data_IF_189115717504
#
_entry.id   IF_189115717504
#
_cell.length_a   1.000
_cell.length_b   1.000
_cell.length_c   1.000
_cell.angle_alpha   90.00
_cell.angle_beta   90.00
_cell.angle_gamma   90.00
#
_symmetry.space_group_name_H-M   'P 1'
#
loop_
_entity.id
_entity.type
_entity.pdbx_description
1 polymer ?
#
# COMPACT_ATOMS: atom_id res chain seq x y z
N UNK A 1 -50.20 -14.01 15.01
CA UNK A 1 -49.18 -13.21 14.49
C UNK A 1 -47.86 -13.60 13.92
N UNK A 2 -48.03 -13.33 12.64
CA UNK A 2 -46.48 -14.50 11.85
C UNK A 2 -45.45 -13.48 12.36
N UNK A 3 -44.69 -15.02 12.72
CA UNK A 3 -43.47 -14.64 13.12
C UNK A 3 -42.49 -13.90 12.23
N UNK A 4 -42.14 -12.61 12.40
CA UNK A 4 -41.19 -11.26 11.36
C UNK A 4 -39.97 -11.57 11.51
N UNK A 5 -39.83 -11.74 12.48
CA UNK A 5 -38.02 -11.67 13.13
C UNK A 5 -37.35 -12.82 12.35
N UNK A 6 -37.21 -13.87 11.45
CA UNK A 6 -36.46 -14.50 10.78
C UNK A 6 -36.67 -13.64 9.32
N UNK A 7 -37.40 -13.22 8.85
CA UNK A 7 -37.64 -12.58 7.69
C UNK A 7 -36.72 -10.99 7.72
N UNK A 8 -36.34 -10.48 8.84
CA UNK A 8 -35.88 -9.42 9.38
C UNK A 8 -34.55 -9.53 9.41
N UNK A 9 -34.08 -10.56 10.27
CA UNK A 9 -32.83 -11.14 10.36
C UNK A 9 -32.12 -11.58 9.22
N UNK A 10 -32.82 -12.39 7.67
CA UNK A 10 -32.23 -12.89 6.95
C UNK A 10 -31.83 -11.08 5.74
N UNK A 11 -32.76 -10.39 6.08
CA UNK A 11 -32.68 -8.97 5.33
C UNK A 11 -31.10 -8.02 5.73
N UNK A 12 -31.17 -8.24 7.24
CA UNK A 12 -29.70 -7.44 7.50
C UNK A 12 -28.48 -8.13 7.14
N UNK A 13 -28.95 -9.17 7.42
CA UNK A 13 -27.24 -10.16 6.74
C UNK A 13 -27.32 -9.72 5.20
N UNK A 14 -28.45 -9.66 4.28
CA UNK A 14 -27.90 -9.01 3.21
C UNK A 14 -27.39 -8.06 2.49
N UNK A 15 -27.47 -6.89 3.40
CA UNK A 15 -27.04 -5.85 3.62
C UNK A 15 -25.81 -5.64 4.47
N UNK A 16 -25.19 -6.51 5.34
CA UNK A 16 -23.51 -6.53 5.75
C UNK A 16 -22.64 -7.19 5.33
N UNK A 17 -22.98 -7.35 3.46
CA UNK A 17 -21.91 -7.85 2.78
C UNK A 17 -20.73 -6.03 2.68
N UNK A 18 -19.74 -6.68 2.89
CA UNK A 18 -18.58 -5.65 2.56
C UNK A 18 -18.66 -5.55 0.75
N UNK A 19 -19.08 -4.11 0.46
CA UNK A 19 -19.26 -4.29 -0.85
C UNK A 19 -18.02 -4.40 -1.80
N UNK A 20 -17.10 -5.00 -1.83
CA UNK A 20 -15.84 -5.61 -2.57
C UNK A 20 -16.25 -4.48 -4.14
N UNK A 21 -16.45 -3.45 -4.60
CA UNK A 21 -16.42 -3.23 -5.68
C UNK A 21 -15.56 -3.35 -6.67
N UNK A 22 -15.86 -4.46 -7.90
CA UNK A 22 -15.51 -4.61 -8.80
C UNK A 22 -15.04 -3.60 -9.27
N UNK A 23 -13.88 -3.33 -9.79
CA UNK A 23 -13.34 -2.07 -10.07
C UNK A 23 -13.08 -2.13 -12.15
N UNK A 24 -13.39 -1.34 -12.68
CA UNK A 24 -14.33 -1.63 -14.23
C UNK A 24 -12.41 -1.93 -15.04
N UNK A 25 -12.34 -2.77 -15.50
CA UNK A 25 -10.97 -2.90 -16.66
C UNK A 25 -10.60 -1.72 -17.38
N UNK A 26 -9.54 -1.26 -17.30
CA UNK A 26 -9.15 0.28 -17.25
C UNK A 26 -8.58 -0.30 -18.78
N UNK A 27 -9.23 0.88 -19.39
CA UNK A 27 -8.92 1.24 -21.12
C UNK A 27 -7.35 0.76 -21.13
N UNK A 28 -6.78 -0.05 -21.88
CA UNK A 28 -5.42 -0.27 -22.59
C UNK A 28 -3.97 0.82 -22.43
N UNK A 29 -4.96 2.37 -23.19
CA UNK A 29 -4.38 3.22 -23.36
C UNK A 29 -4.20 4.19 -22.16
N UNK A 30 -4.34 3.93 -20.90
CA UNK A 30 -4.21 4.53 -19.28
C UNK A 30 -2.92 3.43 -18.87
N UNK A 31 -2.39 2.42 -19.57
CA UNK A 31 -1.63 2.19 -18.74
C UNK A 31 -0.46 2.47 -18.70
N UNK A 32 0.25 2.97 -17.29
CA UNK A 32 1.35 3.15 -17.44
C UNK A 32 2.33 2.24 -17.13
N UNK A 33 3.76 2.46 -17.22
CA UNK A 33 4.99 2.11 -16.94
C UNK A 33 5.37 2.57 -15.86
N UNK A 34 5.69 1.85 -14.61
CA UNK A 34 6.02 2.62 -13.46
C UNK A 34 7.58 1.42 -13.02
N UNK A 35 8.99 2.24 -12.45
CA UNK A 35 9.64 1.36 -12.14
C UNK A 35 10.18 2.23 -11.20
N UNK A 36 10.58 1.44 -9.96
CA UNK A 36 10.83 1.98 -8.70
C UNK A 36 11.71 1.28 -8.40
N UNK A 37 13.47 2.14 -7.91
CA UNK A 37 14.25 1.98 -7.67
C UNK A 37 14.47 2.29 -6.08
N UNK A 38 15.23 1.23 -5.74
CA UNK A 38 15.79 1.43 -4.18
C UNK A 38 17.24 1.57 -3.40
N UNK A 39 17.20 2.37 -3.14
CA UNK A 39 18.82 3.25 -2.34
C UNK A 39 18.79 1.76 -1.23
N UNK A 40 19.54 1.03 -1.76
CA UNK A 40 19.99 -0.25 -0.59
C UNK A 40 20.97 0.37 0.66
N UNK A 41 21.32 1.53 0.38
CA UNK A 41 21.90 1.96 1.41
C UNK A 41 21.62 2.53 2.62
N UNK A 42 20.89 2.05 3.85
CA UNK A 42 20.62 1.64 4.78
C UNK A 42 21.57 2.79 5.64
N UNK A 43 21.86 4.05 6.14
CA UNK A 43 22.65 4.79 7.12
C UNK A 43 21.93 4.45 8.29
N UNK A 44 23.51 3.92 9.10
CA UNK A 44 23.12 4.10 10.69
C UNK A 44 22.47 5.34 11.43
N UNK A 45 21.39 5.67 11.50
CA UNK A 45 21.26 6.83 11.95
C UNK A 45 20.47 6.92 13.16
N UNK A 46 21.04 7.49 14.26
CA UNK A 46 20.30 7.44 15.16
C UNK A 46 19.83 9.00 15.85
N UNK A 47 18.55 9.55 15.90
CA UNK A 47 18.27 10.83 15.78
C UNK A 47 18.92 11.66 14.52
N UNK A 48 18.88 11.49 13.77
CA UNK A 48 18.76 11.76 12.45
C UNK A 48 21.02 12.52 12.30
N UNK A 49 21.72 11.60 13.52
CA UNK A 49 22.97 11.66 13.05
C UNK A 49 23.38 10.37 12.81
N UNK A 50 24.52 10.08 11.58
CA UNK A 50 25.25 9.18 10.92
C UNK A 50 26.37 8.85 12.53
N UNK A 51 25.86 7.43 12.77
CA UNK A 51 27.14 6.92 14.09
C UNK A 51 27.93 5.79 13.09
N UNK A 52 28.62 5.79 12.86
CA UNK A 52 29.82 4.48 11.89
C UNK A 52 30.24 3.75 12.98
N UNK A 53 30.18 4.17 14.63
CA UNK A 53 29.92 2.92 15.32
C UNK A 53 29.13 2.43 15.56
N UNK A 54 27.60 2.51 15.34
CA UNK A 54 26.98 1.59 15.25
C UNK A 54 27.01 0.61 14.13
N UNK A 55 26.16 -1.06 14.62
CA UNK A 55 25.99 -1.64 13.18
C UNK A 55 25.21 -1.15 12.25
N UNK A 56 25.40 -1.38 11.14
CA UNK A 56 24.10 -1.67 10.00
C UNK A 56 23.29 -2.35 10.12
N UNK A 57 22.30 -2.03 10.09
CA UNK A 57 20.55 -2.88 10.32
C UNK A 57 20.67 -3.46 9.05
N UNK A 58 20.45 -4.86 9.15
CA UNK A 58 20.68 -5.75 8.21
C UNK A 58 19.64 -5.26 6.98
N UNK A 59 19.84 -4.88 5.94
CA UNK A 59 18.84 -4.66 5.18
C UNK A 59 18.03 -5.98 4.25
N UNK A 60 17.28 -6.47 4.50
CA UNK A 60 15.98 -7.17 4.06
C UNK A 60 15.55 -6.70 2.80
N UNK A 61 16.00 -6.87 1.29
CA UNK A 61 15.28 -6.49 0.08
C UNK A 61 13.81 -7.15 0.46
N UNK A 62 12.63 -6.38 0.54
CA UNK A 62 11.37 -6.30 0.33
C UNK A 62 11.63 -7.33 -0.76
N UNK A 63 9.84 -8.05 -0.97
CA UNK A 63 9.57 -8.92 -1.98
C UNK A 63 8.73 -8.34 -2.59
N UNK A 64 7.66 -7.44 -2.26
CA UNK A 64 6.60 -6.95 -2.83
C UNK A 64 6.77 -5.33 -2.72
N UNK A 65 6.48 -4.61 -3.51
CA UNK A 65 5.95 -3.27 -3.37
C UNK A 65 5.04 -2.90 -3.69
N UNK A 66 4.26 -2.16 -2.49
CA UNK A 66 2.86 -1.53 -2.74
C UNK A 66 3.34 -0.14 -3.26
N UNK A 67 2.23 -0.20 -4.57
CA UNK A 67 2.29 1.32 -5.24
C UNK A 67 1.10 1.84 -5.09
N UNK A 68 0.84 2.94 -4.63
CA UNK A 68 -0.69 3.54 -4.21
C UNK A 68 -1.14 5.16 -4.54
N UNK A 69 -1.71 5.65 -5.79
CA UNK A 69 -1.70 6.56 -6.08
C UNK A 69 -3.55 7.35 -5.96
N UNK A 70 -3.45 8.27 -5.28
CA UNK A 70 -4.26 9.09 -5.04
C UNK A 70 -4.77 10.18 -5.39
N UNK A 71 -5.79 10.83 -6.18
CA UNK A 71 -6.33 11.71 -6.25
C UNK A 71 -5.94 12.88 -5.50
N UNK A 72 -5.49 13.91 -5.74
CA UNK A 72 -5.26 14.99 -4.97
C UNK A 72 -6.08 16.10 -4.31
N UNK A 73 -7.15 16.27 -5.08
CA UNK A 73 -8.77 16.88 -4.82
C UNK A 73 -9.43 16.46 -3.95
N UNK A 74 -9.48 14.69 -3.84
CA UNK A 74 -10.62 14.20 -3.29
C UNK A 74 -10.14 13.05 -2.07
N UNK A 75 -8.38 13.52 -1.79
CA UNK A 75 -7.60 12.58 -1.40
C UNK A 75 -7.85 10.82 -1.28
N UNK A 76 -8.65 10.63 -2.31
CA UNK A 76 -8.75 9.05 -2.44
C UNK A 76 -7.56 8.12 -3.23
N UNK A 77 -7.84 6.76 -2.80
CA UNK A 77 -7.69 5.77 -3.55
C UNK A 77 -7.61 5.62 -4.87
N UNK A 78 -7.00 6.24 -6.12
CA UNK A 78 -7.45 6.09 -7.38
C UNK A 78 -6.87 4.88 -7.63
N UNK A 79 -5.93 4.64 -7.64
CA UNK A 79 -5.10 3.34 -8.42
C UNK A 79 -4.55 2.35 -7.24
N UNK A 80 -4.01 1.54 -7.36
CA UNK A 80 -3.10 0.71 -7.32
C UNK A 80 -2.54 -1.09 -7.62
N UNK A 81 -1.74 -0.74 -7.18
CA UNK A 81 -0.59 -2.20 -7.85
C UNK A 81 0.52 -2.66 -6.38
N UNK A 82 0.67 -3.92 -6.60
CA UNK A 82 1.52 -4.41 -5.83
C UNK A 82 2.59 -5.19 -7.20
N UNK A 83 3.84 -4.62 -6.94
CA UNK A 83 4.95 -4.98 -7.77
C UNK A 83 5.42 -6.19 -7.24
N UNK A 84 5.78 -7.13 -7.91
CA UNK A 84 6.80 -8.17 -7.43
C UNK A 84 7.93 -8.65 -8.55
N UNK A 85 7.85 -8.37 -9.52
CA UNK A 85 8.73 -8.15 -10.63
C UNK A 85 10.18 -7.34 -10.53
N UNK A 86 10.97 -7.66 -10.52
CA UNK A 86 12.25 -7.21 -9.59
C UNK A 86 13.49 -7.61 -11.21
N UNK A 87 14.52 -5.90 -11.15
CA UNK A 87 15.56 -6.36 -11.92
C UNK A 87 16.32 -5.36 -11.28
N UNK A 88 17.44 -5.26 -12.53
CA UNK A 88 18.32 -4.59 -11.87
C UNK A 88 19.87 -4.12 -12.78
N UNK A 89 19.73 -2.65 -13.05
CA UNK A 89 20.72 -2.27 -14.34
C UNK A 89 21.62 -0.99 -13.26
N UNK A 90 22.11 -0.22 -14.70
CA UNK A 90 22.88 0.98 -14.26
C UNK A 90 22.35 1.40 -12.68
N UNK A 91 21.61 1.94 -12.86
CA UNK A 91 20.76 2.49 -11.75
C UNK A 91 20.61 2.28 -10.08
N UNK A 92 20.94 0.39 -10.29
CA UNK A 92 20.65 0.12 -9.24
C UNK A 92 19.68 -1.10 -9.12
N UNK A 93 19.10 -1.94 -8.00
CA UNK A 93 17.85 -2.76 -8.08
C UNK A 93 16.37 -2.10 -8.49
N UNK A 94 15.60 -2.83 -9.16
CA UNK A 94 14.52 -2.26 -9.01
C UNK A 94 13.08 -3.29 -9.08
N UNK A 95 11.76 -2.61 -8.75
CA UNK A 95 10.39 -3.30 -8.86
C UNK A 95 9.93 -2.31 -10.01
N UNK A 96 9.09 -3.03 -10.99
CA UNK A 96 8.68 -2.91 -12.06
C UNK A 96 7.08 -3.77 -12.69
N UNK A 97 6.17 -2.95 -13.04
CA UNK A 97 4.84 -3.45 -13.67
C UNK A 97 3.81 -1.76 -14.05
N UNK A 98 3.06 -2.32 -14.46
CA UNK A 98 1.63 -1.62 -15.19
C UNK A 98 0.41 -1.20 -14.27
N UNK A 99 0.73 0.41 -14.00
CA UNK A 99 -0.77 0.65 -13.65
C UNK A 99 -1.89 1.24 -14.56
N UNK A 100 -2.86 1.26 -14.69
CA UNK A 100 -4.30 1.41 -15.20
C UNK A 100 -4.64 3.01 -14.36
N UNK A 101 -4.29 4.04 -15.12
CA UNK A 101 -4.68 5.43 -14.34
C UNK A 101 -4.95 6.15 -15.09
N UNK A 102 -6.08 7.30 -15.67
CA UNK A 102 -6.00 7.94 -17.01
C UNK A 102 -5.01 9.08 -16.54
N UNK A 103 -4.41 9.95 -17.46
CA UNK A 103 -3.52 10.97 -17.47
C UNK A 103 -3.83 12.00 -16.23
N UNK A 104 -3.00 12.66 -15.83
CA UNK A 104 -3.42 13.18 -14.62
C UNK A 104 -2.09 13.95 -13.67
N UNK A 105 -2.49 14.47 -12.89
CA UNK A 105 -1.83 14.87 -11.33
C UNK A 105 -2.33 14.15 -10.29
N UNK A 106 -1.44 12.91 -9.87
CA UNK A 106 -1.68 12.17 -8.65
C UNK A 106 -0.54 12.65 -7.54
N UNK A 107 -0.85 12.31 -6.12
CA UNK A 107 -0.28 11.95 -4.83
C UNK A 107 -0.03 10.04 -4.71
N UNK A 108 1.33 10.34 -4.94
CA UNK A 108 2.18 8.56 -4.92
C UNK A 108 2.71 8.12 -3.45
N UNK A 109 2.01 7.17 -3.02
CA UNK A 109 2.74 6.43 -2.07
C UNK A 109 3.60 5.06 -2.75
N UNK A 110 5.00 4.56 -2.20
CA UNK A 110 5.40 3.47 -2.29
C UNK A 110 5.79 2.81 -1.19
N UNK A 111 5.76 1.61 -0.29
CA UNK A 111 6.21 0.77 0.39
C UNK A 111 6.54 -0.30 0.50
N UNK A 112 6.98 -1.20 1.38
CA UNK A 112 7.25 -2.67 1.37
C UNK A 112 5.94 -3.51 1.57
N UNK A 113 5.71 -4.22 1.30
CA UNK A 113 4.03 -4.82 1.61
C UNK A 113 5.00 -6.30 2.16
N UNK A 114 4.19 -6.75 3.10
CA UNK A 114 4.68 -7.97 3.81
C UNK A 114 5.74 -8.21 5.04
N UNK A 115 5.60 -6.77 5.88
CA UNK A 115 6.34 -7.15 6.87
C UNK A 115 5.81 -7.68 8.17
N UNK A 116 6.55 -8.33 8.59
CA UNK A 116 6.20 -9.03 9.76
C UNK A 116 5.43 -7.82 10.82
N UNK A 117 5.67 -7.32 11.23
CA UNK A 117 5.79 -6.29 12.21
C UNK A 117 4.78 -4.95 12.65
N UNK A 118 4.88 -4.14 11.19
CA UNK A 118 4.08 -3.37 10.63
C UNK A 118 2.69 -3.17 9.52
N UNK A 119 2.14 -2.64 10.84
CA UNK A 119 0.40 -3.05 10.10
C UNK A 119 0.40 -1.51 9.25
N UNK A 120 -0.84 -1.24 8.46
CA UNK A 120 -1.16 -0.12 8.12
C UNK A 120 -2.76 0.69 7.97
N UNK A 121 -3.13 1.02 8.22
CA UNK A 121 -4.83 1.82 8.31
C UNK A 121 -4.64 3.36 7.46
N UNK A 122 -6.05 3.34 7.21
CA UNK A 122 -7.02 4.50 6.50
C UNK A 122 -5.77 4.41 5.22
N UNK A 123 -5.81 3.50 4.26
CA UNK A 123 -5.24 2.99 3.17
C UNK A 123 -6.07 3.69 2.23
N UNK A 124 -6.65 4.47 2.35
CA UNK A 124 -8.01 4.89 1.44
C UNK A 124 -7.65 6.66 1.15
N UNK A 125 -6.73 7.12 2.40
CA UNK A 125 -6.55 8.34 2.19
C UNK A 125 -5.12 8.39 2.47
N UNK A 126 -4.12 9.39 1.24
CA UNK A 126 -2.81 10.24 1.58
C UNK A 126 -2.49 10.87 2.66
N UNK A 127 -3.46 11.63 3.07
CA UNK A 127 -2.73 12.26 4.06
C UNK A 127 -3.37 11.71 5.72
N UNK A 128 -4.17 10.40 5.92
CA UNK A 128 -4.31 9.92 7.01
C UNK A 128 -3.95 8.52 7.09
N UNK A 129 -3.11 7.94 5.84
CA UNK A 129 -2.64 6.44 6.21
C UNK A 129 -1.38 6.78 7.03
N UNK A 130 -1.73 5.59 8.04
CA UNK A 130 -0.19 5.20 8.78
C UNK A 130 0.29 3.87 9.02
N UNK A 131 1.46 3.78 9.82
CA UNK A 131 2.28 2.63 9.67
C UNK A 131 2.12 2.90 11.46
N UNK A 132 1.86 1.28 11.83
CA UNK A 132 1.51 0.97 13.25
C UNK A 132 2.06 -0.57 13.73
N UNK A 133 2.68 -0.54 14.51
CA UNK A 133 3.14 -1.96 15.74
C UNK A 133 1.73 -1.88 16.09
N UNK A 134 1.79 -3.09 16.60
CA UNK A 134 0.73 -3.72 17.80
C UNK A 134 0.98 -3.00 18.86
N UNK A 135 -0.36 -2.58 19.96
CA UNK A 135 0.72 -2.23 21.24
C UNK A 135 1.11 -3.13 21.98
N UNK A 136 1.74 -2.70 22.37
CA UNK A 136 2.77 -3.97 23.60
C UNK A 136 1.81 -4.18 24.87
N UNK A 137 0.97 -5.52 24.73
CA UNK A 137 0.25 -5.54 26.06
C UNK A 137 1.24 -5.77 26.86
N UNK A 138 0.42 -4.44 28.23
CA UNK A 138 0.60 -4.71 29.22
C UNK A 138 0.51 -5.53 30.25
N UNK A 139 1.31 -6.89 30.42
CA UNK A 139 1.02 -7.53 31.39
C UNK A 139 1.52 -7.60 32.50
#
# INVERSE_FOLDING_TARGET
>A
MRNLLPILLAAICALLNPSCEHRPLSDPNNAHYIRIYLDEQIKNVTCDFYDPALEHPEYTRPKVMRVAVFDPATDKLVAERFLQNQGSDERGHYFDGYIGIPAGEYNLITYSFGSAVTMVRNEDSFYQMEAYTNPISDH
#
